data_IF_928610691792
#
_entry.id   IF_928610691792
#
_cell.length_a   1.000
_cell.length_b   1.000
_cell.length_c   1.000
_cell.angle_alpha   90.00
_cell.angle_beta   90.00
_cell.angle_gamma   90.00
#
_symmetry.space_group_name_H-M   'P 1'
#
loop_
_entity.id
_entity.type
_entity.pdbx_description
1 polymer ?
#
# COMPACT_ATOMS: atom_id res chain seq x y z
N UNK A 1 6.14 19.09 6.99
CA UNK A 1 6.80 17.92 6.76
C UNK A 1 7.92 18.18 6.06
N UNK A 2 9.05 17.91 5.89
CA UNK A 2 9.97 17.88 4.70
C UNK A 2 10.05 16.19 4.36
N UNK A 3 10.09 16.46 2.50
CA UNK A 3 10.15 14.99 2.43
C UNK A 3 11.33 14.76 2.69
N UNK A 4 12.75 15.26 2.44
CA UNK A 4 14.10 15.13 2.88
C UNK A 4 14.06 14.08 4.05
N UNK A 5 13.42 15.02 5.43
CA UNK A 5 13.54 14.35 6.33
C UNK A 5 12.77 13.14 6.70
N UNK A 6 11.95 13.20 6.45
CA UNK A 6 10.62 11.67 6.49
C UNK A 6 11.72 10.83 5.52
N UNK A 7 12.16 10.88 4.54
CA UNK A 7 13.26 9.99 3.97
C UNK A 7 14.19 9.26 4.63
N UNK A 8 14.85 10.57 5.33
CA UNK A 8 16.31 9.86 6.28
C UNK A 8 15.69 9.01 7.44
N UNK A 9 14.27 9.24 7.86
CA UNK A 9 13.76 8.83 8.96
C UNK A 9 13.18 7.35 8.67
N UNK A 10 12.84 7.48 7.56
CA UNK A 10 12.42 6.26 7.11
C UNK A 10 13.43 4.99 6.92
N UNK A 11 14.54 5.58 6.25
CA UNK A 11 15.65 4.48 5.74
C UNK A 11 16.12 4.52 7.23
N UNK A 12 16.38 4.87 8.54
CA UNK A 12 17.19 4.80 9.58
C UNK A 12 16.38 4.36 10.69
N UNK A 13 15.54 4.26 10.81
CA UNK A 13 14.52 4.16 11.96
C UNK A 13 13.14 3.44 12.04
N UNK A 14 12.84 3.39 11.16
CA UNK A 14 11.08 2.57 10.57
C UNK A 14 11.61 1.47 10.07
N UNK A 15 10.40 0.93 10.10
CA UNK A 15 10.42 -0.97 9.16
C UNK A 15 10.22 0.03 7.92
N UNK A 16 10.63 -0.98 7.05
CA UNK A 16 10.95 -1.14 5.73
C UNK A 16 9.35 -1.36 5.33
N UNK A 17 8.16 -0.98 4.90
CA UNK A 17 7.14 -1.24 4.59
C UNK A 17 6.70 0.38 4.21
N UNK A 18 5.96 0.57 2.79
CA UNK A 18 5.52 1.39 2.13
C UNK A 18 4.84 1.15 1.73
N UNK A 19 3.56 1.93 1.69
CA UNK A 19 2.21 2.14 0.57
C UNK A 19 2.15 2.99 -0.03
N UNK A 20 1.87 2.25 -1.36
CA UNK A 20 1.99 3.21 -2.78
C UNK A 20 0.42 3.33 -2.78
N UNK A 21 0.08 4.91 -3.81
CA UNK A 21 -1.40 4.73 -4.40
C UNK A 21 -1.45 5.76 -4.97
N UNK A 22 -2.61 5.97 -6.29
CA UNK A 22 -2.33 6.94 -7.42
C UNK A 22 -3.86 7.49 -7.33
N UNK A 23 -4.07 8.75 -7.15
CA UNK A 23 -5.07 9.05 -7.38
C UNK A 23 -5.91 10.36 -8.42
N UNK A 24 -7.06 9.96 -9.25
CA UNK A 24 -7.35 10.46 -10.19
C UNK A 24 -7.48 12.35 -9.85
N UNK A 25 -6.72 13.43 -10.39
CA UNK A 25 -7.10 14.85 -9.48
C UNK A 25 -8.53 15.23 -10.65
N UNK A 26 -9.40 15.61 -9.63
CA UNK A 26 -10.66 16.64 -10.42
C UNK A 26 -10.46 17.86 -10.54
N UNK A 27 -10.59 18.03 -11.68
CA UNK A 27 -10.29 19.86 -12.08
C UNK A 27 -10.10 20.22 -13.70
N UNK A 28 -9.59 21.12 -13.84
CA UNK A 28 -9.14 21.43 -15.15
C UNK A 28 -8.20 20.83 -15.58
N UNK A 29 -7.28 20.32 -14.90
CA UNK A 29 -5.78 19.93 -15.52
C UNK A 29 -5.81 18.56 -15.32
N UNK A 30 -6.27 17.85 -14.53
CA UNK A 30 -6.81 16.46 -14.74
C UNK A 30 -5.53 16.19 -14.02
N UNK A 31 -5.03 14.99 -14.62
CA UNK A 31 -3.37 13.74 -14.16
C UNK A 31 -4.30 12.96 -12.81
N UNK A 32 -2.74 12.09 -12.33
CA UNK A 32 -2.61 11.22 -11.36
C UNK A 32 -1.50 11.96 -10.60
N UNK A 33 -1.91 11.45 -9.45
CA UNK A 33 -0.89 11.78 -7.75
C UNK A 33 -0.73 10.67 -7.29
N UNK A 34 0.83 9.81 -7.85
CA UNK A 34 1.30 9.17 -7.16
C UNK A 34 1.68 9.48 -5.62
N UNK A 35 1.43 8.45 -4.41
CA UNK A 35 1.91 8.68 -3.31
C UNK A 35 2.68 7.73 -2.90
N UNK A 36 3.73 7.79 -2.17
CA UNK A 36 4.33 6.73 -1.54
C UNK A 36 4.12 7.31 0.41
N UNK A 37 3.78 6.26 1.08
CA UNK A 37 3.51 6.88 2.53
C UNK A 37 4.20 6.03 3.36
N UNK A 38 5.03 5.93 4.39
CA UNK A 38 5.44 4.77 5.47
C UNK A 38 4.53 5.23 7.21
N UNK A 39 4.61 4.73 7.56
CA UNK A 39 4.33 4.22 9.24
C UNK A 39 5.58 4.27 9.63
N UNK A 40 5.48 5.32 11.51
CA UNK A 40 6.43 4.93 12.03
C UNK A 40 5.77 3.78 13.30
N UNK A 41 6.68 3.33 14.34
CA UNK A 41 6.43 2.30 15.54
C UNK A 41 4.94 3.56 16.20
N UNK A 42 4.80 4.58 16.00
CA UNK A 42 3.54 5.33 16.71
C UNK A 42 2.36 5.51 15.87
N UNK A 43 1.96 4.83 14.82
CA UNK A 43 1.31 4.63 13.78
C UNK A 43 1.42 6.01 12.61
N UNK A 44 2.13 7.12 13.07
CA UNK A 44 2.11 8.05 12.28
C UNK A 44 2.70 8.18 10.87
N UNK A 45 1.90 8.77 9.89
CA UNK A 45 2.04 8.37 8.53
C UNK A 45 2.78 9.59 8.11
N UNK A 46 4.41 8.95 7.01
CA UNK A 46 5.09 9.80 7.08
C UNK A 46 5.09 10.28 4.84
N UNK A 47 5.40 10.99 4.54
CA UNK A 47 5.33 11.44 2.76
C UNK A 47 6.35 11.03 2.80
N UNK A 48 6.86 10.01 1.86
CA UNK A 48 8.39 9.35 1.29
C UNK A 48 8.26 10.14 0.08
N UNK A 49 7.26 9.75 -0.91
CA UNK A 49 7.63 10.14 -2.03
C UNK A 49 5.88 11.08 -2.51
N UNK A 50 6.45 11.80 -3.66
CA UNK A 50 5.17 12.14 -4.20
C UNK A 50 5.31 12.18 -5.98
N UNK A 51 4.75 11.75 -7.27
CA UNK A 51 5.09 12.34 -8.63
C UNK A 51 3.50 12.57 -9.36
N UNK A 52 3.89 13.22 -10.16
CA UNK A 52 2.11 13.34 -11.13
C UNK A 52 2.62 13.47 -12.37
N UNK A 53 1.36 12.88 -13.29
CA UNK A 53 1.27 12.45 -14.52
C UNK A 53 0.19 12.55 -14.92
N UNK A 54 -0.01 13.17 -16.34
CA UNK A 54 -1.06 13.20 -17.44
C UNK A 54 -2.18 11.97 -17.28
N UNK A 55 -2.04 11.00 -17.11
CA UNK A 55 -1.82 9.43 -17.23
C UNK A 55 -2.07 8.57 -16.20
N UNK A 56 -2.71 7.86 -15.92
CA UNK A 56 -2.15 6.51 -15.07
C UNK A 56 -2.19 5.17 -16.05
N UNK A 57 -0.89 5.40 -16.32
CA UNK A 57 -0.80 4.10 -17.37
C UNK A 57 0.67 3.64 -16.94
N UNK A 58 1.01 2.68 -17.41
CA UNK A 58 1.84 1.69 -17.48
C UNK A 58 3.52 2.17 -17.22
N UNK A 59 3.46 3.28 -17.95
CA UNK A 59 4.82 4.44 -18.02
C UNK A 59 4.85 5.04 -17.01
N UNK A 60 3.69 5.85 -16.56
CA UNK A 60 3.50 6.98 -15.14
C UNK A 60 3.93 5.98 -14.36
N UNK A 61 3.51 4.51 -13.78
CA UNK A 61 3.43 4.05 -12.92
C UNK A 61 5.54 3.27 -12.71
N UNK A 62 5.46 2.74 -13.99
CA UNK A 62 7.57 2.67 -13.94
C UNK A 62 8.04 4.00 -13.76
N UNK A 63 8.02 4.79 -14.40
CA UNK A 63 8.50 6.26 -13.94
C UNK A 63 8.45 7.14 -12.86
N UNK A 64 7.22 6.79 -12.02
CA UNK A 64 7.59 7.12 -10.35
C UNK A 64 8.38 6.07 -9.61
N UNK A 65 8.06 5.02 -9.88
CA UNK A 65 8.65 3.62 -9.24
C UNK A 65 10.46 3.92 -9.45
N UNK A 66 10.53 4.41 -10.31
CA UNK A 66 12.08 4.62 -10.76
C UNK A 66 12.66 5.69 -10.03
N UNK A 67 11.86 7.01 -10.15
CA UNK A 67 12.06 8.12 -8.91
C UNK A 67 12.03 7.30 -7.85
N UNK A 68 11.33 6.87 -7.27
CA UNK A 68 11.21 6.46 -6.20
C UNK A 68 12.86 5.58 -5.56
N UNK A 69 12.99 4.23 -6.69
CA UNK A 69 14.28 3.72 -6.38
C UNK A 69 15.70 4.23 -6.27
N UNK A 70 15.45 5.58 -7.00
CA UNK A 70 16.60 6.31 -7.01
C UNK A 70 16.69 6.96 -5.69
N UNK A 71 16.04 7.49 -5.11
CA UNK A 71 15.14 7.81 -3.83
C UNK A 71 15.93 6.99 -2.70
N UNK A 72 15.52 5.78 -2.58
CA UNK A 72 15.70 5.25 -1.36
C UNK A 72 16.38 4.05 -1.57
N UNK A 73 17.65 4.17 -2.87
CA UNK A 73 18.68 3.13 -2.94
C UNK A 73 18.03 1.62 -3.04
N UNK A 74 18.65 0.75 -3.03
CA UNK A 74 18.41 -1.06 -3.26
C UNK A 74 18.21 -1.45 -1.76
N UNK A 75 17.11 -1.95 -1.20
CA UNK A 75 17.17 -2.56 -0.16
C UNK A 75 15.92 -4.31 -0.69
N UNK A 76 16.35 -5.07 -0.28
CA UNK A 76 15.70 -6.33 -0.82
C UNK A 76 14.48 -6.46 0.68
N UNK A 77 14.29 -5.93 1.74
CA UNK A 77 13.63 -6.11 2.73
C UNK A 77 12.28 -5.08 2.54
N UNK A 78 12.06 -4.08 1.36
CA UNK A 78 11.11 -3.63 1.13
C UNK A 78 9.91 -4.08 0.88
N UNK A 79 8.99 -3.98 1.56
CA UNK A 79 7.76 -4.65 1.56
C UNK A 79 6.83 -2.99 0.90
N UNK A 80 5.87 -3.17 -0.15
CA UNK A 80 5.12 -2.50 -0.69
C UNK A 80 3.59 -3.20 -0.91
N UNK A 81 2.61 -1.72 -0.11
CA UNK A 81 1.40 -1.89 -0.02
C UNK A 81 0.52 -1.59 -1.19
N UNK A 82 -0.24 -1.71 -1.64
CA UNK A 82 -1.02 -1.54 -2.67
C UNK A 82 -2.36 -1.99 -3.03
N UNK A 83 -2.92 -1.13 -3.57
CA UNK A 83 -4.62 -1.87 -4.19
C UNK A 83 -4.47 -3.09 -4.66
N UNK A 84 -3.37 -3.33 -5.06
CA UNK A 84 -3.18 -4.84 -6.00
C UNK A 84 -3.86 -4.92 -7.30
N UNK A 85 -4.14 -3.35 -7.95
CA UNK A 85 -4.31 -3.27 -9.47
C UNK A 85 -3.02 -3.96 -10.31
N UNK A 86 -3.18 -4.74 -11.17
CA UNK A 86 -2.60 -5.84 -11.56
C UNK A 86 -1.36 -4.99 -12.21
N UNK A 87 -1.55 -4.15 -13.30
CA UNK A 87 -1.08 -2.80 -13.54
C UNK A 87 0.24 -2.54 -12.71
N UNK A 88 0.07 -2.43 -11.60
CA UNK A 88 0.73 -1.83 -10.53
C UNK A 88 1.87 -3.19 -10.21
N UNK A 89 0.70 -4.02 -9.63
CA UNK A 89 2.00 -5.25 -9.35
C UNK A 89 2.65 -5.59 -10.05
N UNK A 90 2.68 -5.80 -11.79
CA UNK A 90 3.44 -5.91 -12.43
C UNK A 90 4.23 -5.03 -12.73
N UNK A 91 4.73 -3.52 -12.54
CA UNK A 91 5.39 -2.38 -12.51
C UNK A 91 6.32 -2.58 -11.54
N UNK A 92 5.74 -2.70 -9.96
CA UNK A 92 6.67 -2.96 -8.74
C UNK A 92 7.34 -4.01 -8.80
N UNK A 93 6.95 -5.40 -9.18
CA UNK A 93 7.74 -6.54 -9.98
C UNK A 93 9.20 -6.36 -10.61
N UNK A 94 8.90 -5.43 -11.61
CA UNK A 94 10.10 -4.90 -12.47
C UNK A 94 10.90 -3.89 -12.06
N UNK A 95 10.61 -2.65 -10.63
CA UNK A 95 11.36 -2.13 -10.71
C UNK A 95 11.63 -2.41 -9.47
N UNK A 96 11.31 -3.20 -8.38
CA UNK A 96 11.60 -3.92 -6.76
C UNK A 96 11.42 -5.35 -7.53
N UNK A 97 12.08 -5.83 -7.78
CA UNK A 97 12.37 -7.35 -7.75
C UNK A 97 12.18 -8.17 -6.84
N UNK A 98 12.58 -8.09 -5.79
CA UNK A 98 13.29 -8.89 -4.35
C UNK A 98 12.32 -8.38 -3.37
N UNK A 99 11.73 -6.99 -3.46
CA UNK A 99 10.73 -6.68 -2.66
C UNK A 99 9.05 -7.44 -2.88
N UNK A 100 8.68 -7.52 -1.20
CA UNK A 100 7.70 -8.10 -0.94
C UNK A 100 6.21 -7.31 -1.24
N UNK A 101 4.93 -7.89 -2.25
CA UNK A 101 4.06 -6.64 -2.28
C UNK A 101 3.03 -7.62 -1.53
N UNK A 102 2.27 -6.63 -0.82
CA UNK A 102 1.36 -7.22 0.07
C UNK A 102 -0.43 -6.26 -0.40
N UNK A 103 -1.40 -6.93 0.25
CA UNK A 103 -2.31 -6.18 -0.01
C UNK A 103 -2.58 -5.04 0.93
N UNK A 104 -3.53 -4.05 0.14
CA UNK A 104 -3.71 -2.37 0.91
C UNK A 104 -5.03 -3.17 1.90
N UNK A 105 -4.85 -3.53 3.18
CA UNK A 105 -6.06 -4.04 4.00
C UNK A 105 -7.52 -3.41 3.67
N UNK A 106 -7.34 -1.75 3.45
CA UNK A 106 -8.51 -0.98 3.56
C UNK A 106 -9.45 -1.73 2.16
N UNK A 107 -8.49 -1.44 1.47
CA UNK A 107 -8.46 -1.55 -0.24
C UNK A 107 -9.64 -3.24 -0.06
N UNK A 108 -8.75 -3.96 0.15
CA UNK A 108 -9.16 -5.23 0.12
C UNK A 108 -10.86 -5.47 0.85
N UNK A 109 -10.70 -4.92 2.54
CA UNK A 109 -11.99 -4.85 3.28
C UNK A 109 -13.36 -4.12 2.39
N UNK A 110 -13.04 -2.92 1.43
CA UNK A 110 -13.59 -2.29 0.84
C UNK A 110 -14.38 -3.15 -0.73
N UNK A 111 -13.80 -3.63 -0.66
CA UNK A 111 -14.08 -4.73 -1.97
C UNK A 111 -14.99 -5.99 -1.46
N UNK A 112 -14.69 -6.43 -0.35
CA UNK A 112 -15.39 -7.67 -0.12
C UNK A 112 -16.72 -6.68 0.40
N UNK A 113 -16.96 -5.97 1.28
CA UNK A 113 -18.35 -4.94 1.52
C UNK A 113 -18.57 -4.66 -0.11
N UNK A 114 -18.23 -4.14 -0.99
CA UNK A 114 -18.86 -3.98 -2.50
C UNK A 114 -19.22 -5.08 -3.16
N UNK A 115 -18.67 -6.62 -2.91
CA UNK A 115 -18.87 -7.62 -3.40
C UNK A 115 -19.82 -8.50 -2.67
N UNK A 116 -20.02 -8.73 -1.27
CA UNK A 116 -20.83 -9.68 -0.54
C UNK A 116 -22.18 -8.53 -0.09
N UNK A 117 -21.61 -7.42 0.04
CA UNK A 117 -22.80 -6.29 1.27
C UNK A 117 -23.04 -6.83 2.49
N UNK A 118 -22.39 -7.54 2.95
CA UNK A 118 -22.25 -8.36 4.38
C UNK A 118 -20.91 -7.13 5.38
N UNK A 119 -21.31 -6.39 6.73
CA UNK A 119 -20.90 -5.46 7.07
C UNK A 119 -20.26 -6.54 8.31
N UNK A 120 -20.96 -7.53 8.86
CA UNK A 120 -20.04 -8.38 9.74
C UNK A 120 -19.03 -9.14 9.50
N UNK A 121 -19.19 -9.69 7.79
CA UNK A 121 -18.11 -10.50 7.21
C UNK A 121 -16.56 -9.53 7.19
N UNK A 122 -16.89 -7.80 6.84
CA UNK A 122 -16.38 -6.97 6.67
C UNK A 122 -15.67 -6.89 8.18
N UNK A 123 -16.21 -6.55 9.39
CA UNK A 123 -15.80 -6.63 11.14
C UNK A 123 -15.06 -7.51 11.03
N UNK A 124 -15.42 -8.85 10.68
CA UNK A 124 -14.34 -10.12 11.18
C UNK A 124 -12.92 -10.04 10.38
N UNK A 125 -13.23 -9.97 9.21
CA UNK A 125 -11.82 -9.91 8.60
C UNK A 125 -11.19 -8.96 8.69
N UNK A 126 -11.54 -7.58 9.09
CA UNK A 126 -10.89 -6.60 9.59
C UNK A 126 -9.91 -6.69 11.13
N UNK A 127 -11.05 -7.27 12.08
CA UNK A 127 -9.84 -8.58 13.17
C UNK A 127 -9.29 -9.15 12.93
N UNK A 128 -9.41 -10.52 11.80
CA UNK A 128 -8.49 -11.46 11.25
C UNK A 128 -7.30 -10.68 10.64
N UNK A 129 -7.51 -9.34 10.28
CA UNK A 129 -6.06 -8.36 9.56
C UNK A 129 -5.27 -7.73 10.19
N UNK A 130 -5.83 -7.37 11.83
CA UNK A 130 -5.18 -6.69 12.53
C UNK A 130 -4.61 -7.44 13.38
N UNK A 131 -4.82 -9.14 13.69
CA UNK A 131 -4.57 -10.15 14.89
C UNK A 131 -3.03 -9.95 14.69
N UNK A 132 -2.71 -9.73 15.81
CA UNK A 132 -0.76 -9.55 16.01
C UNK A 132 -0.31 -11.44 15.96
N UNK A 133 -1.09 -12.06 16.20
CA UNK A 133 -0.85 -13.71 17.13
C UNK A 133 -1.73 -14.47 15.81
N UNK A 134 -1.10 -15.69 15.53
CA UNK A 134 -1.86 -16.76 14.83
C UNK A 134 -2.63 -17.14 15.05
N UNK A 135 -2.71 -17.44 16.27
CA UNK A 135 -4.02 -17.98 17.31
C UNK A 135 -5.22 -17.09 16.85
N UNK A 136 -5.12 -16.01 16.71
CA UNK A 136 -6.28 -14.82 16.94
C UNK A 136 -6.64 -14.72 15.41
N UNK A 137 -5.54 -14.72 14.79
CA UNK A 137 -6.03 -14.96 13.31
C UNK A 137 -6.93 -16.32 12.67
N UNK A 138 -6.35 -17.14 13.26
CA UNK A 138 -7.23 -18.53 12.92
C UNK A 138 -8.51 -18.63 13.85
N UNK A 139 -8.70 -17.85 14.89
CA UNK A 139 -10.23 -17.75 15.40
C UNK A 139 -10.96 -17.02 14.64
N UNK A 140 -10.63 -16.03 14.15
CA UNK A 140 -11.61 -14.72 13.26
C UNK A 140 -11.72 -15.55 11.77
N UNK A 141 -10.56 -16.21 11.01
CA UNK A 141 -10.67 -17.10 9.79
C UNK A 141 -11.83 -18.14 10.17
N UNK A 142 -11.86 -18.82 11.30
CA UNK A 142 -12.57 -20.14 11.56
C UNK A 142 -14.24 -19.47 11.70
N UNK A 143 -14.36 -18.16 12.33
CA UNK A 143 -15.82 -17.69 12.76
C UNK A 143 -16.44 -17.33 11.38
N UNK A 144 -15.16 -16.87 10.23
CA UNK A 144 -15.99 -16.36 9.08
C UNK A 144 -16.00 -17.48 8.31
N UNK A 145 -15.67 -18.92 8.11
CA UNK A 145 -15.55 -20.10 7.76
C UNK A 145 -17.48 -20.53 8.10
N UNK A 146 -17.29 -20.54 9.45
CA UNK A 146 -19.07 -20.38 9.90
C UNK A 146 -20.47 -20.19 9.80
N UNK A 147 -19.74 -18.75 9.00
CA UNK A 147 -21.62 -17.80 8.83
C UNK A 147 -22.02 -17.93 7.93
N UNK A 148 -22.39 -19.61 7.30
CA UNK A 148 -22.73 -20.21 6.79
C UNK A 148 -24.86 -19.50 6.52
#
# INVERSE_FOLDING_TARGET
MSIGASLRGFQTCMRLVITVDGTKLKGRFGGIVFVTTAKDGNELVYRIAFGYDDLEINLSWEWFLDCLKGSLGHNDDLVFISDRHPSIEARISKVFPYATLTICCWHFLKNIQKRYHRKDVVTIMDKAAQAYIEFKYNRHIEELRNMH
#
